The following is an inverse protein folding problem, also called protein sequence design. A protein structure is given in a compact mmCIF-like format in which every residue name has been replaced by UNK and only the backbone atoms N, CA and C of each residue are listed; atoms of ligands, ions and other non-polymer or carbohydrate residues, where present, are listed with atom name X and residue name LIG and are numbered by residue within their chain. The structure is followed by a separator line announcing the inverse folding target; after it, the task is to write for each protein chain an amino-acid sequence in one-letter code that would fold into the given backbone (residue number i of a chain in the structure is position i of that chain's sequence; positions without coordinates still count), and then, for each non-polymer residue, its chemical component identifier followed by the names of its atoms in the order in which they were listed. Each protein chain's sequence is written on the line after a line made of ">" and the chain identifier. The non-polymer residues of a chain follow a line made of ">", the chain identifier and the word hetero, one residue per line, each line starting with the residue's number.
data_IF_132836606103
#
_entry.id   IF_132836606103
#
_cell.length_a   1.000
_cell.length_b   1.000
_cell.length_c   1.000
_cell.angle_alpha   90.00
_cell.angle_beta   90.00
_cell.angle_gamma   90.00
#
_symmetry.space_group_name_H-M   'P 1'
#
loop_
_entity.id
_entity.type
_entity.pdbx_description
1 polymer ?
#
# COMPACT_ATOMS: atom_id res chain seq x y z
N UNK A 1 -0.83 -14.33 -15.53
CA UNK A 1 -0.83 -13.92 -14.62
C UNK A 1 -2.35 -13.20 -13.90
N UNK A 2 -2.41 -13.91 -12.71
CA UNK A 2 -3.47 -13.64 -12.03
C UNK A 2 -3.52 -13.13 -10.45
N UNK A 3 -3.68 -11.53 -10.39
CA UNK A 3 -4.10 -10.56 -9.85
C UNK A 3 -5.00 -10.59 -8.65
N UNK A 4 -4.97 -10.58 -7.85
CA UNK A 4 -6.24 -10.16 -6.63
C UNK A 4 -6.16 -8.84 -5.75
N UNK A 5 -7.23 -7.99 -5.47
CA UNK A 5 -7.34 -6.87 -4.35
C UNK A 5 -7.55 -7.12 -3.36
N UNK A 6 -6.68 -6.82 -2.01
CA UNK A 6 -6.87 -6.74 -0.79
C UNK A 6 -6.78 -5.48 0.00
N UNK A 7 -7.21 -5.42 0.63
CA UNK A 7 -7.70 -4.67 1.86
C UNK A 7 -7.44 -4.25 3.10
N UNK A 8 -6.68 -5.68 3.45
CA UNK A 8 -6.39 -5.64 4.96
C UNK A 8 -4.74 -6.46 4.11
N UNK A 9 -3.63 -6.24 4.90
CA UNK A 9 -2.46 -6.38 4.82
C UNK A 9 -1.84 -7.20 6.03
N UNK A 10 -1.23 -8.33 5.81
CA UNK A 10 -0.71 -8.92 6.79
C UNK A 10 0.90 -9.16 6.76
N UNK A 11 1.65 -9.29 7.65
CA UNK A 11 2.83 -9.09 7.57
C UNK A 11 3.96 -8.91 6.87
N UNK A 12 4.10 -10.04 5.91
CA UNK A 12 4.04 -10.11 4.76
C UNK A 12 4.15 -9.17 3.32
N UNK A 13 2.76 -8.89 3.57
CA UNK A 13 2.14 -7.78 2.61
C UNK A 13 3.02 -6.16 2.76
N UNK A 14 3.10 -6.35 4.30
CA UNK A 14 3.87 -4.87 4.82
C UNK A 14 5.38 -4.47 4.33
N UNK A 15 5.78 -5.98 4.99
CA UNK A 15 7.29 -6.15 4.40
C UNK A 15 6.98 -5.76 2.78
N UNK A 16 6.57 -6.39 1.93
CA UNK A 16 6.60 -6.23 0.60
C UNK A 16 6.18 -5.00 0.09
N UNK A 17 5.36 -4.43 0.75
CA UNK A 17 5.27 -2.91 0.84
C UNK A 17 5.88 -1.78 1.33
N UNK A 18 7.15 -1.87 2.33
CA UNK A 18 7.94 -1.40 2.24
C UNK A 18 9.11 -1.53 1.39
N UNK A 19 9.05 -2.20 0.85
CA UNK A 19 10.42 -2.76 -0.56
C UNK A 19 9.41 -1.50 -1.74
N UNK A 20 8.48 -1.77 -1.48
CA UNK A 20 7.75 -1.36 -3.29
C UNK A 20 8.11 0.28 -2.61
N UNK A 21 7.48 0.75 -1.10
CA UNK A 21 8.45 2.54 -0.79
C UNK A 21 9.63 2.45 -1.40
N UNK A 22 11.15 1.60 -1.00
CA UNK A 22 11.97 1.41 -0.74
C UNK A 22 12.15 2.28 -2.72
N UNK A 23 11.63 1.70 -3.60
CA UNK A 23 11.63 2.00 -4.88
C UNK A 23 11.35 3.45 -5.23
N UNK A 24 10.45 4.21 -4.44
CA UNK A 24 10.54 5.19 -4.76
C UNK A 24 11.24 6.10 -4.57
N UNK A 25 11.03 7.79 -5.17
CA UNK A 25 12.36 8.79 -5.08
C UNK A 25 11.60 9.27 -3.26
N UNK A 26 10.21 9.31 -3.07
CA UNK A 26 10.13 10.07 -2.05
C UNK A 26 9.78 9.39 -0.77
N UNK A 27 9.69 7.82 -0.50
CA UNK A 27 9.17 6.89 0.26
C UNK A 27 10.50 6.26 0.72
N UNK A 28 11.74 5.88 0.12
CA UNK A 28 12.41 5.18 0.47
C UNK A 28 13.10 4.92 1.79
N UNK A 29 12.75 6.11 2.62
CA UNK A 29 13.33 5.66 3.81
C UNK A 29 12.29 5.24 4.94
N UNK A 30 11.20 5.18 4.60
CA UNK A 30 9.55 4.55 5.12
C UNK A 30 10.04 3.06 5.98
N UNK A 31 10.22 3.24 7.23
CA UNK A 31 10.49 2.16 8.11
C UNK A 31 8.55 1.46 8.54
N UNK A 32 8.91 0.27 8.65
CA UNK A 32 7.71 -0.58 8.98
C UNK A 32 7.05 -0.51 10.30
N UNK A 33 7.18 0.33 11.47
CA UNK A 33 6.31 1.08 12.53
C UNK A 33 5.59 2.28 11.42
N UNK A 34 6.37 3.21 10.82
CA UNK A 34 5.71 4.16 10.00
C UNK A 34 4.63 3.90 9.39
N UNK A 35 4.98 2.67 8.34
CA UNK A 35 4.29 2.07 7.79
C UNK A 35 2.46 1.95 8.28
N UNK A 36 2.49 1.21 9.21
CA UNK A 36 1.50 0.80 9.85
C UNK A 36 0.60 2.02 10.06
N UNK A 37 1.41 3.21 11.31
CA UNK A 37 0.91 3.86 11.10
C UNK A 37 -0.13 4.84 10.50
N UNK A 38 0.81 4.93 8.93
CA UNK A 38 0.20 5.25 7.81
C UNK A 38 -0.74 4.60 7.40
N UNK A 39 -1.11 3.34 7.60
CA UNK A 39 -2.49 2.50 6.93
C UNK A 39 -3.07 2.52 8.31
N UNK A 40 -2.99 2.93 8.98
CA UNK A 40 -4.07 2.97 10.04
C UNK A 40 -4.84 4.34 10.15
N UNK A 41 -3.65 5.38 9.13
CA UNK A 41 -4.91 7.28 9.23
C UNK A 41 -4.59 7.25 8.09
N UNK A 42 -4.91 6.02 7.16
CA UNK A 42 -5.81 6.12 5.63
C UNK A 42 -7.38 5.73 6.27
N UNK A 43 -8.17 6.31 4.87
CA UNK A 43 -9.61 6.05 4.60
C UNK A 43 -9.64 4.88 4.06
N UNK A 44 -8.83 4.52 3.21
CA UNK A 44 -8.92 3.67 2.12
C UNK A 44 -7.31 3.02 1.68
N UNK A 45 -7.25 1.58 2.17
CA UNK A 45 -5.77 0.68 1.33
C UNK A 45 -6.26 -0.03 0.78
N UNK A 46 -6.04 0.02 -0.64
CA UNK A 46 -5.61 -1.14 -1.68
C UNK A 46 -4.71 -1.70 -2.20
N UNK A 47 -4.24 -3.32 -2.07
CA UNK A 47 -3.38 -3.94 -2.20
C UNK A 47 -3.33 -4.86 -3.62
N UNK A 48 -2.59 -4.42 -4.38
CA UNK A 48 -2.80 -5.90 -5.70
C UNK A 48 -1.80 -6.89 -5.40
N UNK A 49 -2.63 -8.11 -4.92
CA UNK A 49 -1.38 -9.12 -4.76
C UNK A 49 -1.41 -10.51 -5.80
N UNK A 50 -0.38 -10.90 -6.24
CA UNK A 50 -0.38 -12.20 -7.32
C UNK A 50 -0.54 -12.88 -6.58
N UNK A 51 -1.65 -13.71 -7.10
CA UNK A 51 -2.27 -15.09 -6.47
C UNK A 51 -1.76 -16.24 -6.16
N UNK A 52 -0.24 -16.63 -6.71
CA UNK A 52 0.11 -17.37 -6.27
C UNK A 52 1.27 -17.54 -5.35
N UNK A 53 2.16 -16.18 -5.32
CA UNK A 53 3.30 -16.07 -4.04
C UNK A 53 2.03 -15.13 -2.71
N UNK A 54 1.00 -14.87 -3.12
CA UNK A 54 0.49 -13.58 -2.17
C UNK A 54 1.51 -12.28 -2.33
N UNK A 55 2.35 -12.30 -3.16
CA UNK A 55 3.50 -11.22 -3.04
C UNK A 55 2.82 -9.64 -3.31
N UNK A 56 2.90 -8.73 -2.35
CA UNK A 56 2.03 -6.86 -2.91
C UNK A 56 3.19 -6.81 -3.91
N UNK A 57 2.35 -6.42 -4.92
CA UNK A 57 2.98 -5.75 -6.47
C UNK A 57 2.58 -4.51 -6.80
N UNK A 58 1.04 -3.75 -6.03
CA UNK A 58 0.69 -2.70 -6.01
C UNK A 58 0.21 -2.12 -4.83
N UNK A 59 0.63 -0.89 -4.58
CA UNK A 59 -0.61 -0.33 -3.19
C UNK A 59 -0.64 1.06 -4.02
N UNK A 60 -2.21 0.91 -3.17
CA UNK A 60 -2.60 2.07 -3.34
C UNK A 60 -3.16 2.78 -1.83
N UNK A 61 -3.49 4.27 -1.66
CA UNK A 61 -4.36 4.85 -0.43
C UNK A 61 -4.99 5.77 -1.04
N UNK A 62 -6.21 5.89 -0.37
CA UNK A 62 -7.07 7.54 -0.37
C UNK A 62 -7.06 7.68 1.04
N UNK A 63 -6.82 9.29 0.80
CA UNK A 63 -7.37 10.19 1.47
C UNK A 63 -8.32 11.33 1.26
N UNK A 64 -9.57 11.10 2.07
CA UNK A 64 -10.83 11.73 1.62
C UNK A 64 -11.45 12.62 3.02
N UNK A 65 -12.34 13.59 2.57
CA UNK A 65 -12.56 14.78 3.64
C UNK A 65 -14.24 14.44 3.33
N UNK A 66 -14.56 13.86 2.97
CA UNK A 66 -16.06 12.64 2.44
C UNK A 66 -16.83 13.46 1.83
N UNK A 67 -16.40 14.77 1.79
CA UNK A 67 -17.83 15.93 1.04
C UNK A 67 -17.23 16.79 -0.30
N UNK A 68 -16.38 16.97 -0.56
CA UNK A 68 -15.33 17.73 -1.89
C UNK A 68 -14.43 17.21 -2.08
N UNK A 69 -13.54 16.11 -1.49
CA UNK A 69 -12.08 16.26 -2.68
C UNK A 69 -11.61 15.02 -1.70
N UNK A 70 -11.21 13.85 -2.46
CA UNK A 70 -9.77 13.11 -2.09
C UNK A 70 -8.44 12.82 -3.06
N UNK A 71 -7.82 12.21 -2.11
CA UNK A 71 -6.29 12.34 -2.99
C UNK A 71 -6.12 10.60 -2.80
N UNK A 72 -5.58 10.63 -3.87
CA UNK A 72 -5.33 9.05 -4.34
C UNK A 72 -3.71 9.05 -4.36
N UNK A 73 -2.78 8.30 -3.66
CA UNK A 73 -1.58 8.08 -3.78
C UNK A 73 -1.55 6.60 -3.79
N UNK A 74 -0.28 6.31 -5.24
CA UNK A 74 0.02 5.03 -6.02
C UNK A 74 1.20 4.60 -5.78
N UNK A 75 1.51 3.85 -5.66
CA UNK A 75 2.94 2.83 -5.75
C UNK A 75 2.91 1.24 -6.46
N UNK A 76 3.65 1.36 -7.91
CA UNK A 76 3.42 0.35 -8.45
C UNK A 76 5.39 -0.34 -9.12
N UNK A 77 5.36 -1.48 -9.20
CA UNK A 77 6.84 -1.75 -9.34
C UNK A 77 6.45 -2.68 -10.88
#
# INVERSE_FOLDING_TARGET
>A
MCYEIVEQFNAAQIEDLCELYKLSWWGNDRQIPDIKIMLDNSDINLGICEKKSQKLVGFTRVLTDYIYRATIYVIIN
#
